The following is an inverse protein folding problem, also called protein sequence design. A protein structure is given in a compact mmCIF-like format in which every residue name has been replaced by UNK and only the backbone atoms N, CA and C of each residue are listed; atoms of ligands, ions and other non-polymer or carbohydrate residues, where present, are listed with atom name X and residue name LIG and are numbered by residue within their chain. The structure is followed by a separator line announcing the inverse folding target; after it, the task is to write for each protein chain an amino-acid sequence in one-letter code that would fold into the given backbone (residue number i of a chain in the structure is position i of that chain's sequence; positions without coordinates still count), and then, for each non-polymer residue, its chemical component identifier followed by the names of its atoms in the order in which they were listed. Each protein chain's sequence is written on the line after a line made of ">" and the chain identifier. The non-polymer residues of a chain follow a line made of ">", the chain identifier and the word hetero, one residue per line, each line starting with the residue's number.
data_IF_057195282002
#
_entry.id   IF_057195282002
#
_cell.length_a   1.000
_cell.length_b   1.000
_cell.length_c   1.000
_cell.angle_alpha   90.00
_cell.angle_beta   90.00
_cell.angle_gamma   90.00
#
_symmetry.space_group_name_H-M   'P 1'
#
loop_
_entity.id
_entity.type
_entity.pdbx_description
1 polymer ?
#
# COMPACT_ATOMS: atom_id res chain seq x y z
N UNK A 1 -17.86 -37.36 0.69
CA UNK A 1 -18.58 -36.53 1.94
C UNK A 1 -18.97 -35.34 1.30
N UNK A 2 -20.31 -34.57 1.68
CA UNK A 2 -20.16 -33.15 0.19
C UNK A 2 -18.86 -32.35 1.24
N UNK A 3 -18.69 -31.77 -0.07
CA UNK A 3 -18.00 -30.95 0.78
C UNK A 3 -18.93 -29.83 2.23
N UNK A 4 -17.93 -29.36 2.90
CA UNK A 4 -18.24 -28.34 4.26
C UNK A 4 -18.96 -27.07 3.00
N UNK A 5 -19.65 -26.41 3.99
CA UNK A 5 -19.83 -25.29 3.69
C UNK A 5 -18.96 -24.12 4.91
N UNK A 6 -18.24 -23.16 3.73
CA UNK A 6 -17.53 -22.21 4.09
C UNK A 6 -17.83 -21.11 4.44
N UNK A 7 -17.10 -20.25 4.56
CA UNK A 7 -17.65 -19.09 5.38
C UNK A 7 -17.97 -18.26 3.87
N UNK A 8 -16.76 -17.80 3.11
CA UNK A 8 -17.41 -17.53 1.85
C UNK A 8 -18.33 -17.27 1.11
N UNK A 9 -18.85 -18.32 1.24
CA UNK A 9 -20.13 -18.79 0.20
C UNK A 9 -20.94 -18.44 1.08
N UNK A 10 -21.52 -17.51 2.54
CA UNK A 10 -22.59 -17.06 2.76
C UNK A 10 -22.46 -15.64 3.12
N UNK A 11 -20.77 -15.27 4.30
CA UNK A 11 -20.42 -14.07 4.61
C UNK A 11 -19.35 -13.92 4.10
N UNK A 12 -18.68 -12.46 3.99
CA UNK A 12 -17.51 -11.96 3.94
C UNK A 12 -17.89 -10.54 4.34
N UNK A 13 -16.80 -10.09 5.53
CA UNK A 13 -16.79 -8.72 5.80
C UNK A 13 -16.35 -7.50 4.16
N UNK A 14 -17.07 -7.45 3.21
CA UNK A 14 -16.45 -7.39 1.71
C UNK A 14 -16.47 -5.37 2.16
N UNK A 15 -17.19 -4.80 2.51
CA UNK A 15 -17.00 -3.09 2.56
C UNK A 15 -16.23 -3.34 3.54
N UNK A 16 -15.01 -3.58 5.04
CA UNK A 16 -14.53 -3.53 5.73
C UNK A 16 -12.92 -3.95 4.63
N UNK A 17 -13.01 -5.35 3.91
CA UNK A 17 -12.05 -5.58 2.95
C UNK A 17 -11.72 -4.55 2.15
N UNK A 18 -12.40 -4.08 1.43
CA UNK A 18 -13.00 -2.65 0.32
C UNK A 18 -12.14 -1.50 0.70
N UNK A 19 -12.42 -1.32 2.00
CA UNK A 19 -11.83 -0.05 2.98
C UNK A 19 -10.22 -0.54 2.94
N UNK A 20 -9.80 -1.29 3.81
CA UNK A 20 -8.68 -1.74 4.15
C UNK A 20 -7.88 -1.92 2.50
N UNK A 21 -8.28 -2.36 1.18
CA UNK A 21 -7.54 -2.69 0.32
C UNK A 21 -7.50 -1.17 -0.77
N UNK A 22 -8.15 -0.23 -0.24
CA UNK A 22 -7.80 1.59 -0.36
C UNK A 22 -6.42 1.94 0.37
N UNK A 23 -7.02 1.80 1.31
CA UNK A 23 -5.62 2.05 2.67
C UNK A 23 -4.66 1.10 2.14
N UNK A 24 -4.19 0.21 1.42
CA UNK A 24 -3.33 -0.35 1.19
C UNK A 24 -2.49 0.20 0.22
N UNK A 25 -3.89 0.41 -0.87
CA UNK A 25 -3.42 0.95 -2.22
C UNK A 25 -2.76 2.71 -2.47
N UNK A 26 -3.33 3.29 -1.53
CA UNK A 26 -3.28 4.49 -1.14
C UNK A 26 -1.67 5.15 -0.85
N UNK A 27 -0.91 3.89 -0.41
CA UNK A 27 0.58 4.98 0.16
C UNK A 27 1.26 4.90 -1.80
N UNK A 28 1.25 3.72 -2.19
CA UNK A 28 2.10 2.96 -3.69
C UNK A 28 1.53 3.75 -5.11
N UNK A 29 0.24 4.54 -4.26
CA UNK A 29 0.29 5.63 -5.97
C UNK A 29 -0.09 7.01 -5.60
N UNK A 30 0.02 7.40 -4.11
CA UNK A 30 0.19 8.86 -3.58
C UNK A 30 1.09 9.74 -4.38
N UNK A 31 2.02 8.98 -4.55
CA UNK A 31 3.39 9.81 -5.44
C UNK A 31 3.13 9.57 -6.98
N UNK A 32 3.76 10.42 -7.58
CA UNK A 32 4.43 9.58 -9.25
C UNK A 32 5.57 8.56 -8.81
N UNK A 33 6.09 7.59 -9.91
CA UNK A 33 6.09 6.69 -9.96
C UNK A 33 7.85 7.08 -10.04
N UNK A 34 8.66 8.01 -9.99
CA UNK A 34 9.97 8.41 -9.95
C UNK A 34 10.20 8.40 -8.45
N UNK A 35 9.23 8.68 -7.37
CA UNK A 35 9.21 8.42 -5.48
C UNK A 35 9.09 6.30 -5.27
N UNK A 36 8.83 6.00 -5.43
CA UNK A 36 9.22 4.59 -5.41
C UNK A 36 9.11 3.56 -6.73
N UNK A 37 9.88 2.39 -5.83
CA UNK A 37 10.57 1.44 -7.07
C UNK A 37 8.42 0.97 -7.80
N UNK A 38 9.16 0.68 -8.94
CA UNK A 38 7.93 0.15 -9.55
C UNK A 38 7.32 -1.08 -9.07
N UNK A 39 5.68 -1.03 -8.17
CA UNK A 39 5.45 -2.72 -8.13
C UNK A 39 4.77 -3.02 -8.80
N UNK A 40 5.15 -4.44 -9.10
CA UNK A 40 4.41 -5.06 -9.87
C UNK A 40 2.94 -4.86 -9.72
N UNK A 41 2.56 -4.69 -11.50
CA UNK A 41 0.88 -3.87 -11.29
C UNK A 41 -0.39 -4.98 -11.37
N UNK A 42 0.06 -6.55 -11.07
CA UNK A 42 -0.23 -7.11 -10.82
C UNK A 42 -0.95 -7.66 -9.27
N UNK A 43 -0.22 -6.86 -8.37
CA UNK A 43 -0.07 -7.28 -6.65
C UNK A 43 -1.53 -7.03 -6.02
N UNK A 44 -2.31 -8.19 -5.60
CA UNK A 44 -3.23 -7.91 -5.23
C UNK A 44 -3.21 -7.86 -3.63
N UNK A 45 -4.23 -6.63 -2.98
CA UNK A 45 -4.27 -6.62 -1.49
C UNK A 45 -4.26 -7.62 -0.59
N UNK A 46 -3.09 -7.26 0.43
CA UNK A 46 -2.89 -8.54 1.06
C UNK A 46 -4.28 -9.07 2.29
N UNK A 47 -4.65 -7.60 2.20
CA UNK A 47 -5.79 -7.69 2.98
C UNK A 47 -6.74 -8.29 2.89
N UNK A 48 -7.16 -8.31 1.45
CA UNK A 48 -8.06 -9.41 0.35
C UNK A 48 -7.62 -10.60 0.40
N UNK A 49 -6.14 -10.89 -0.04
CA UNK A 49 -5.88 -12.32 -0.42
C UNK A 49 -6.17 -13.01 0.80
N UNK A 50 -5.76 -12.51 2.36
CA UNK A 50 -6.17 -12.85 3.59
C UNK A 50 -7.73 -13.29 3.65
N UNK A 51 -8.23 -12.24 3.38
CA UNK A 51 -9.43 -12.40 3.65
C UNK A 51 -10.24 -13.77 2.79
N UNK A 52 -9.83 -14.09 1.16
CA UNK A 52 -10.02 -14.94 0.28
C UNK A 52 -9.80 -15.94 0.86
N UNK A 53 -8.26 -16.17 1.88
CA UNK A 53 -7.94 -17.74 1.63
C UNK A 53 -8.88 -18.13 2.56
N UNK A 54 -8.75 -17.38 4.08
CA UNK A 54 -9.13 -18.03 5.22
C UNK A 54 -10.80 -18.40 4.94
N UNK A 55 -11.30 -16.92 4.21
CA UNK A 55 -12.85 -17.43 4.42
C UNK A 55 -13.50 -18.77 3.55
N UNK A 56 -12.51 -18.91 3.04
CA UNK A 56 -12.45 -20.30 1.95
C UNK A 56 -12.12 -21.23 2.70
N UNK A 57 -11.58 -21.39 3.59
CA UNK A 57 -11.25 -22.55 4.66
C UNK A 57 -12.07 -22.53 6.42
N UNK A 58 -12.60 -21.61 6.69
CA UNK A 58 -13.26 -21.40 7.99
C UNK A 58 -14.71 -21.88 7.51
N UNK A 59 -15.27 -23.06 8.01
CA UNK A 59 -16.48 -22.85 8.42
C UNK A 59 -17.61 -21.57 8.31
N UNK A 60 -18.96 -21.94 8.19
CA UNK A 60 -19.99 -20.93 8.69
C UNK A 60 -19.76 -21.16 10.14
N UNK A 61 -20.29 -20.24 11.22
CA UNK A 61 -20.72 -20.60 12.17
C UNK A 61 -21.73 -21.36 12.76
N UNK A 62 -22.14 -22.22 13.64
CA UNK A 62 -22.97 -23.51 13.48
C UNK A 62 -23.46 -23.33 15.40
N UNK A 63 -24.60 -23.47 15.57
CA UNK A 63 -25.35 -23.52 16.88
C UNK A 63 -25.28 -25.22 17.17
N UNK A 64 -24.78 -26.25 16.77
CA UNK A 64 -24.68 -27.64 16.98
C UNK A 64 -22.90 -27.58 17.42
N UNK A 65 -21.96 -26.56 17.17
CA UNK A 65 -20.74 -26.63 17.30
C UNK A 65 -20.67 -27.49 19.01
N UNK A 66 -19.19 -27.91 19.12
CA UNK A 66 -18.99 -28.83 20.16
C UNK A 66 -18.65 -27.73 21.22
N UNK A 67 -18.67 -27.71 22.18
CA UNK A 67 -18.73 -26.97 23.76
C UNK A 67 -17.80 -25.99 23.50
N UNK A 68 -16.79 -26.61 23.53
CA UNK A 68 -15.27 -25.87 23.65
C UNK A 68 -15.47 -24.61 22.59
N UNK A 69 -15.73 -24.70 21.26
CA UNK A 69 -16.04 -24.25 20.52
C UNK A 69 -17.03 -22.76 20.52
N UNK A 70 -18.11 -23.48 21.16
CA UNK A 70 -19.71 -22.28 21.69
C UNK A 70 -18.61 -21.33 22.92
N UNK A 71 -18.22 -22.23 23.66
CA UNK A 71 -17.95 -21.18 25.25
C UNK A 71 -16.87 -19.81 24.08
N UNK A 72 -16.56 -20.35 23.05
CA UNK A 72 -15.86 -19.32 22.30
C UNK A 72 -15.86 -18.84 21.61
N UNK A 73 -17.04 -19.34 20.75
CA UNK A 73 -18.26 -18.16 19.72
C UNK A 73 -19.42 -18.83 20.56
N UNK A 74 -19.88 -17.81 21.16
CA UNK A 74 -21.28 -18.02 21.78
C UNK A 74 -22.91 -17.81 20.50
N UNK A 75 -21.99 -17.29 19.19
CA UNK A 75 -22.71 -16.72 18.84
C UNK A 75 -22.35 -15.85 17.12
N UNK A 76 -22.98 -16.32 16.31
CA UNK A 76 -22.54 -15.55 14.67
C UNK A 76 -21.45 -14.63 14.75
N UNK A 77 -22.14 -13.27 15.61
CA UNK A 77 -21.86 -12.19 15.96
C UNK A 77 -20.16 -12.24 16.21
N UNK A 78 -20.03 -12.61 17.29
CA UNK A 78 -18.90 -12.73 17.97
C UNK A 78 -17.50 -13.83 16.99
N UNK A 79 -17.99 -14.78 16.15
CA UNK A 79 -17.27 -15.17 15.64
C UNK A 79 -17.27 -14.46 13.96
N UNK A 80 -17.81 -13.88 13.53
CA UNK A 80 -17.42 -12.54 12.73
C UNK A 80 -16.59 -11.50 13.44
N UNK A 81 -16.74 -11.00 14.74
CA UNK A 81 -16.06 -10.07 14.75
C UNK A 81 -14.69 -10.58 15.04
N UNK A 82 -14.41 -11.99 15.61
CA UNK A 82 -13.31 -12.58 15.60
C UNK A 82 -12.34 -13.05 14.34
N UNK A 83 -13.16 -12.85 13.08
CA UNK A 83 -12.77 -13.49 11.81
C UNK A 83 -12.13 -11.65 11.20
N UNK A 84 -12.91 -10.70 12.04
CA UNK A 84 -12.24 -9.66 11.47
C UNK A 84 -10.83 -8.80 11.72
N UNK A 85 -11.23 -8.70 13.09
CA UNK A 85 -9.44 -9.47 13.85
C UNK A 85 -8.67 -10.19 13.20
N UNK A 86 -9.34 -11.28 13.15
CA UNK A 86 -8.46 -12.09 12.35
C UNK A 86 -7.49 -11.78 11.30
N UNK A 87 -8.53 -10.97 10.15
CA UNK A 87 -8.03 -10.19 9.51
C UNK A 87 -7.00 -8.76 9.30
N UNK A 88 -6.43 -8.53 10.44
CA UNK A 88 -6.36 -7.07 11.23
C UNK A 88 -6.95 -6.20 11.47
N UNK A 89 -8.09 -6.38 11.00
CA UNK A 89 -8.87 -5.11 11.15
C UNK A 89 -9.30 -5.07 12.39
N UNK A 90 -8.57 -3.96 13.51
CA UNK A 90 -9.34 -3.86 14.73
C UNK A 90 -10.30 -2.57 15.35
N UNK A 91 -11.14 -2.21 14.27
CA UNK A 91 -11.75 -1.26 14.65
C UNK A 91 -12.99 -1.02 13.07
N UNK A 92 -13.49 -0.23 13.53
CA UNK A 92 -14.48 0.03 11.93
C UNK A 92 -14.27 0.81 10.92
N UNK A 93 -13.42 0.51 10.00
CA UNK A 93 -13.17 0.77 8.82
C UNK A 93 -13.81 1.80 7.87
N UNK A 94 -15.33 1.45 8.60
CA UNK A 94 -16.70 2.22 7.62
C UNK A 94 -17.00 3.52 8.22
N UNK A 95 -16.95 3.40 9.27
CA UNK A 95 -17.04 4.67 10.09
C UNK A 95 -16.53 5.44 9.59
N UNK A 96 -14.71 4.91 9.86
CA UNK A 96 -13.28 6.10 9.83
C UNK A 96 -13.81 6.78 8.51
N UNK A 97 -13.74 6.02 7.53
CA UNK A 97 -13.87 6.32 6.16
C UNK A 97 -14.86 7.69 6.05
N UNK A 98 -16.26 7.27 6.09
CA UNK A 98 -17.32 8.73 6.76
C UNK A 98 -16.53 9.47 7.57
N UNK A 99 -16.17 9.27 8.16
CA UNK A 99 -14.79 10.51 9.04
C UNK A 99 -14.35 11.23 7.71
N UNK A 100 -13.62 10.63 7.41
CA UNK A 100 -12.45 11.63 6.64
C UNK A 100 -13.35 11.94 5.13
N UNK A 101 -14.94 11.21 4.60
CA UNK A 101 -15.39 12.01 3.76
C UNK A 101 -15.52 13.26 4.48
N UNK A 102 -16.40 13.18 5.28
CA UNK A 102 -17.13 14.71 5.89
C UNK A 102 -16.09 15.92 6.13
N UNK A 103 -14.77 15.54 6.77
CA UNK A 103 -13.68 16.21 6.56
C UNK A 103 -13.28 16.94 5.68
N UNK A 104 -12.92 16.06 4.68
CA UNK A 104 -12.43 16.49 3.56
C UNK A 104 -13.57 17.58 2.83
N UNK A 105 -14.98 17.21 3.11
CA UNK A 105 -15.67 17.67 2.53
C UNK A 105 -16.01 19.26 2.88
N UNK A 106 -15.93 19.38 4.08
CA UNK A 106 -15.64 20.61 5.40
C UNK A 106 -13.97 21.34 4.82
N UNK A 107 -13.32 21.14 4.34
CA UNK A 107 -11.54 21.17 4.30
C UNK A 107 -11.16 21.62 5.57
N UNK A 108 -11.63 19.82 6.46
CA UNK A 108 -10.76 20.08 7.81
C UNK A 108 -9.90 18.62 8.01
N UNK A 109 -8.58 19.48 8.56
CA UNK A 109 -7.77 18.10 8.75
C UNK A 109 -7.94 17.28 10.13
N UNK A 110 -8.66 15.99 10.16
CA UNK A 110 -8.58 15.24 11.51
C UNK A 110 -7.30 15.07 11.92
N UNK A 111 -7.50 15.32 13.22
CA UNK A 111 -5.81 14.79 13.83
C UNK A 111 -5.89 13.43 13.90
N UNK A 112 -4.27 13.30 13.86
CA UNK A 112 -4.04 11.57 14.07
C UNK A 112 -4.43 10.69 12.75
N UNK A 113 -4.93 9.43 13.16
CA UNK A 113 -5.22 8.51 12.43
C UNK A 113 -6.38 7.93 12.70
N UNK A 114 -7.71 8.21 11.99
CA UNK A 114 -9.03 8.18 12.04
C UNK A 114 -9.37 7.00 11.88
N UNK A 115 -8.96 6.32 11.54
CA UNK A 115 -9.30 4.45 11.89
C UNK A 115 -9.07 4.07 13.25
N UNK A 116 -7.95 4.51 13.70
CA UNK A 116 -7.74 4.16 15.69
C UNK A 116 -6.22 2.89 15.60
N UNK A 117 -6.17 2.32 14.03
CA UNK A 117 -5.46 1.27 13.94
C UNK A 117 -4.27 1.49 12.72
N UNK A 118 -3.60 0.44 13.29
CA UNK A 118 -2.70 0.26 12.12
C UNK A 118 -3.13 -0.38 10.60
N UNK A 119 -2.91 -0.01 9.45
CA UNK A 119 -2.94 -0.88 8.00
C UNK A 119 -3.52 -2.40 8.38
N UNK A 120 -4.33 -3.10 8.38
CA UNK A 120 -4.69 -4.55 8.49
C UNK A 120 -3.77 -5.55 7.89
N UNK A 121 -2.83 -4.86 6.80
CA UNK A 121 -1.92 -6.00 6.46
C UNK A 121 -0.79 -6.11 7.08
N UNK A 122 -0.52 -5.30 7.89
CA UNK A 122 1.07 -5.13 8.54
C UNK A 122 0.68 -5.94 10.15
N UNK A 123 -0.75 -6.43 10.30
CA UNK A 123 -0.87 -7.24 11.50
C UNK A 123 -0.44 -8.89 11.42
N UNK A 124 -0.19 -9.50 12.18
CA UNK A 124 -0.01 -11.19 12.29
C UNK A 124 -1.08 -11.28 13.07
N UNK A 125 -1.41 -12.59 12.80
CA UNK A 125 -2.35 -13.34 13.60
C UNK A 125 -1.37 -13.33 14.98
N UNK A 126 -2.19 -13.61 16.18
CA UNK A 126 -1.58 -14.23 17.31
C UNK A 126 -1.54 -15.64 17.36
N UNK A 127 -0.79 -16.39 18.56
CA UNK A 127 -0.06 -17.56 18.23
C UNK A 127 -1.62 -18.06 18.88
N UNK A 128 -2.53 -17.95 19.67
CA UNK A 128 -3.85 -18.14 20.42
C UNK A 128 -5.09 -18.23 19.02
N UNK A 129 -4.86 -16.92 18.13
CA UNK A 129 -6.12 -16.86 16.88
C UNK A 129 -5.41 -18.17 16.02
N UNK A 130 -4.03 -18.41 15.84
CA UNK A 130 -3.64 -19.59 14.79
C UNK A 130 -3.88 -20.74 15.68
N UNK A 131 -3.82 -21.02 16.67
CA UNK A 131 -4.28 -22.40 17.29
C UNK A 131 -5.92 -22.60 17.05
N UNK A 132 -6.65 -21.33 17.36
CA UNK A 132 -8.32 -21.65 16.92
C UNK A 132 -8.10 -21.56 15.43
N UNK A 133 -7.63 -21.12 14.63
CA UNK A 133 -7.72 -21.34 13.06
C UNK A 133 -7.85 -23.06 12.73
N UNK A 134 -6.61 -23.58 13.44
CA UNK A 134 -6.01 -24.71 12.99
C UNK A 134 -7.08 -25.78 13.72
N UNK A 135 -7.87 -25.05 14.79
CA UNK A 135 -8.82 -26.52 15.43
C UNK A 135 -9.68 -26.39 14.40
N UNK A 136 -10.36 -24.95 14.05
CA UNK A 136 -11.65 -24.72 13.42
C UNK A 136 -11.62 -25.66 11.76
N UNK A 137 -10.38 -25.96 11.35
CA UNK A 137 -9.69 -26.10 10.07
C UNK A 137 -9.83 -27.78 10.12
N UNK A 138 -9.29 -28.05 11.25
CA UNK A 138 -9.57 -29.81 11.47
C UNK A 138 -10.69 -30.42 11.82
N UNK A 139 -11.82 -29.43 12.64
CA UNK A 139 -13.36 -29.37 12.42
C UNK A 139 -13.90 -29.97 11.12
N UNK A 140 -13.54 -29.07 10.21
CA UNK A 140 -14.32 -28.54 9.41
C UNK A 140 -14.16 -29.49 7.97
N UNK A 141 -12.82 -30.16 8.00
CA UNK A 141 -11.60 -30.70 6.96
C UNK A 141 -11.46 -32.30 7.65
N UNK A 142 -11.27 -32.64 8.93
CA UNK A 142 -10.87 -33.29 9.53
C UNK A 142 -9.63 -34.05 9.40
N UNK A 143 -8.35 -32.73 8.59
CA UNK A 143 -6.86 -32.96 8.71
C UNK A 143 -6.56 -31.28 8.76
N UNK A 144 -5.40 -31.45 9.14
CA UNK A 144 -4.34 -29.59 9.11
C UNK A 144 -3.69 -29.81 8.29
N UNK A 145 -3.81 -30.61 7.23
CA UNK A 145 -3.06 -30.84 5.36
C UNK A 145 -3.42 -30.15 4.72
N UNK A 146 -3.77 -28.35 4.79
CA UNK A 146 -4.34 -27.74 4.05
C UNK A 146 -3.17 -26.96 3.09
N UNK A 147 -3.63 -27.39 1.79
CA UNK A 147 -2.63 -26.74 0.74
C UNK A 147 -3.37 -25.71 -0.14
N UNK A 148 -2.13 -24.80 -0.02
CA UNK A 148 -2.91 -23.74 -0.99
C UNK A 148 -1.91 -23.10 -2.22
N UNK A 149 -2.88 -22.84 -3.52
CA UNK A 149 -2.01 -23.37 -4.60
C UNK A 149 -2.16 -21.66 -5.37
N UNK A 150 -1.56 -20.88 -5.80
CA UNK A 150 -1.76 -19.77 -6.81
C UNK A 150 -0.48 -20.21 -7.75
N UNK A 151 -1.14 -20.48 -9.11
CA UNK A 151 -0.27 -20.84 -10.24
C UNK A 151 0.08 -19.49 -11.06
N UNK A 152 -0.52 -17.79 -10.40
CA UNK A 152 -0.17 -16.66 -11.20
C UNK A 152 -0.03 -15.56 -10.58
N UNK A 153 1.27 -16.05 -9.27
CA UNK A 153 1.21 -15.43 -8.37
C UNK A 153 1.37 -13.90 -8.03
N UNK A 154 2.05 -13.27 -9.28
CA UNK A 154 2.98 -12.11 -9.70
C UNK A 154 3.88 -12.01 -8.50
N UNK A 155 3.66 -10.87 -7.53
CA UNK A 155 4.39 -10.19 -6.43
C UNK A 155 4.43 -11.45 -5.36
N UNK A 156 3.06 -12.10 -5.40
CA UNK A 156 3.42 -12.95 -3.98
C UNK A 156 2.36 -12.65 -2.74
N UNK A 157 1.51 -12.19 -3.24
CA UNK A 157 0.31 -11.57 -1.66
C UNK A 157 -0.65 -12.83 -1.67
N UNK A 158 -1.04 -13.35 -2.06
CA UNK A 158 -1.98 -14.82 -1.60
C UNK A 158 -0.67 -16.22 -0.93
N UNK A 159 0.35 -16.52 -1.77
CA UNK A 159 1.28 -17.37 -1.20
C UNK A 159 1.88 -16.83 0.58
N UNK A 160 2.04 -15.57 0.03
CA UNK A 160 2.54 -14.59 1.38
C UNK A 160 1.72 -14.83 2.55
N UNK A 161 0.81 -14.33 2.62
CA UNK A 161 -0.32 -14.74 3.66
C UNK A 161 -1.04 -15.82 3.43
N UNK A 162 -0.81 -16.69 2.63
CA UNK A 162 -1.11 -18.17 2.89
C UNK A 162 -0.10 -18.55 4.26
N UNK A 163 1.09 -18.41 3.81
CA UNK A 163 2.24 -18.54 4.40
C UNK A 163 2.28 -17.99 5.59
N UNK A 164 1.90 -17.16 6.56
CA UNK A 164 1.64 -16.23 7.36
C UNK A 164 0.96 -17.54 8.65
N UNK A 165 0.21 -18.21 7.83
CA UNK A 165 -0.90 -19.11 8.92
C UNK A 165 -0.16 -20.21 8.77
N UNK A 166 0.26 -20.76 8.22
CA UNK A 166 1.78 -21.83 7.83
C UNK A 166 0.86 -22.69 7.04
N UNK A 167 0.02 -22.88 6.30
CA UNK A 167 -0.25 -23.59 5.39
C UNK A 167 0.74 -23.85 4.47
N UNK A 168 0.60 -25.24 3.80
CA UNK A 168 1.46 -25.48 2.60
C UNK A 168 1.03 -24.80 1.28
N UNK A 169 2.30 -24.48 0.61
CA UNK A 169 1.58 -23.09 -0.30
C UNK A 169 2.49 -23.45 -1.11
N UNK A 170 1.74 -23.37 -2.64
CA UNK A 170 2.17 -23.47 -3.73
C UNK A 170 2.56 -22.55 -4.50
N UNK A 171 3.21 -21.55 -5.40
CA UNK A 171 3.15 -20.65 -6.10
C UNK A 171 4.09 -20.78 -7.05
N UNK A 172 3.60 -20.25 -8.14
CA UNK A 172 3.88 -20.00 -9.63
C UNK A 172 3.97 -18.77 -10.28
N UNK A 173 4.86 -18.38 -11.67
CA UNK A 173 4.73 -17.12 -12.09
C UNK A 173 5.48 -17.58 -13.10
N UNK A 174 5.45 -16.82 -14.69
CA UNK A 174 5.80 -17.27 -15.62
C UNK A 174 6.66 -16.09 -15.80
N UNK A 175 6.14 -14.80 -15.70
CA UNK A 175 6.97 -13.58 -15.68
C UNK A 175 8.25 -13.43 -14.98
N UNK A 176 9.52 -13.64 -15.64
CA UNK A 176 10.50 -13.52 -14.94
C UNK A 176 10.93 -12.45 -14.00
N UNK A 177 10.51 -11.50 -13.85
CA UNK A 177 10.73 -10.38 -13.00
C UNK A 177 9.48 -10.18 -11.82
N UNK A 178 8.75 -10.84 -12.25
CA UNK A 178 7.29 -11.35 -10.96
C UNK A 178 7.59 -12.57 -10.26
N UNK A 179 8.79 -13.46 -11.07
CA UNK A 179 9.40 -14.73 -10.81
C UNK A 179 10.48 -14.38 -9.33
N UNK A 180 11.23 -13.08 -9.53
CA UNK A 180 12.54 -12.50 -9.00
C UNK A 180 12.07 -12.21 -7.88
N UNK A 181 10.73 -11.51 -7.79
CA UNK A 181 10.07 -10.48 -6.73
C UNK A 181 9.64 -11.23 -6.09
N UNK A 182 8.13 -12.64 -6.57
CA UNK A 182 8.11 -14.11 -5.88
C UNK A 182 8.98 -14.54 -4.83
N UNK A 183 10.51 -15.09 -5.69
CA UNK A 183 11.65 -15.15 -4.42
C UNK A 183 11.96 -14.14 -3.52
N UNK A 184 11.65 -12.77 -3.47
CA UNK A 184 12.02 -11.86 -2.66
C UNK A 184 11.19 -11.81 -1.81
N UNK A 185 10.08 -11.34 -2.27
CA UNK A 185 8.76 -11.61 -0.92
C UNK A 185 8.88 -13.39 -0.07
N UNK A 186 9.23 -13.90 -0.49
CA UNK A 186 8.35 -15.40 -0.06
C UNK A 186 9.61 -15.93 0.64
N UNK A 187 10.71 -16.40 -0.35
CA UNK A 187 11.55 -17.55 -0.18
C UNK A 187 12.98 -16.55 0.69
N UNK A 188 13.47 -14.95 0.20
CA UNK A 188 14.37 -14.60 0.29
C UNK A 188 14.63 -14.73 2.22
N UNK A 189 13.33 -13.90 2.44
CA UNK A 189 13.19 -12.99 3.75
C UNK A 189 13.46 -14.41 4.98
N UNK A 190 12.70 -16.11 4.60
CA UNK A 190 12.47 -17.34 5.20
C UNK A 190 13.84 -17.82 5.03
N UNK A 191 14.47 -17.78 4.12
CA UNK A 191 16.54 -18.63 4.31
C UNK A 191 17.50 -17.59 4.86
N UNK A 192 17.08 -15.94 4.59
CA UNK A 192 18.13 -15.13 5.17
C UNK A 192 17.68 -14.65 6.69
N UNK A 193 16.70 -14.56 7.41
CA UNK A 193 16.24 -13.94 8.17
C UNK A 193 16.45 -12.70 7.93
N UNK A 194 16.80 -11.70 9.05
CA UNK A 194 17.16 -10.43 9.71
C UNK A 194 17.82 -10.03 9.09
N UNK A 195 19.07 -11.05 9.21
CA UNK A 195 20.84 -10.32 8.31
C UNK A 195 20.26 -9.84 6.60
N UNK A 196 19.49 -10.33 5.69
CA UNK A 196 18.94 -10.02 4.93
C UNK A 196 18.79 -8.83 4.52
N UNK A 197 18.15 -7.72 5.69
CA UNK A 197 17.63 -6.21 5.79
C UNK A 197 19.03 -5.43 5.92
N UNK A 198 20.58 -6.33 6.60
CA UNK A 198 21.52 -5.67 6.38
C UNK A 198 22.02 -5.68 5.18
N UNK A 199 22.01 -6.36 4.06
CA UNK A 199 22.50 -6.74 2.92
C UNK A 199 22.03 -5.51 2.33
N UNK A 200 20.62 -5.70 2.09
CA UNK A 200 20.05 -4.57 1.10
C UNK A 200 20.21 -2.68 1.45
N UNK A 201 20.30 -2.69 3.21
CA UNK A 201 20.61 -1.21 3.06
C UNK A 201 21.98 -0.92 2.79
N UNK A 202 22.78 -2.14 3.26
CA UNK A 202 24.24 -1.73 2.34
C UNK A 202 24.26 -1.81 1.17
N UNK A 203 23.60 -2.63 0.25
CA UNK A 203 24.14 -2.45 -1.19
C UNK A 203 23.19 -1.51 -1.98
N UNK A 204 21.58 -1.09 -1.35
CA UNK A 204 21.18 0.26 -1.38
C UNK A 204 21.86 1.46 -1.04
N UNK A 205 22.50 1.58 0.12
CA UNK A 205 23.17 2.69 -0.01
C UNK A 205 23.98 2.80 -0.86
N UNK A 206 25.12 1.87 -1.34
CA UNK A 206 26.10 1.78 -2.31
C UNK A 206 25.66 2.55 -3.63
N UNK A 207 24.23 1.66 -3.96
CA UNK A 207 23.47 2.35 -5.18
C UNK A 207 23.22 3.34 -5.31
N UNK A 208 22.69 3.84 -4.37
CA UNK A 208 22.12 5.22 -3.82
C UNK A 208 23.23 6.67 -3.45
N UNK A 209 24.79 6.13 -3.53
CA UNK A 209 25.38 6.98 -3.87
C UNK A 209 26.41 7.29 -4.74
N UNK A 210 26.19 6.06 -5.41
CA UNK A 210 26.29 6.13 -7.04
C UNK A 210 25.37 7.04 -7.79
N UNK A 211 23.87 6.62 -7.17
CA UNK A 211 23.46 7.52 -8.50
C UNK A 211 23.28 8.86 -7.99
N UNK A 212 23.38 9.30 -6.60
CA UNK A 212 23.59 10.36 -6.01
C UNK A 212 24.72 11.32 -7.22
N UNK A 213 25.61 10.85 -7.32
CA UNK A 213 27.01 11.28 -8.15
C UNK A 213 26.64 11.58 -9.09
N UNK A 214 26.23 10.59 -9.62
CA UNK A 214 25.74 11.09 -11.48
C UNK A 214 25.03 11.73 -11.64
N UNK A 215 23.78 11.96 -10.80
CA UNK A 215 22.44 13.31 -10.39
C UNK A 215 23.43 14.35 -10.23
N UNK A 216 23.87 15.01 -9.17
CA UNK A 216 24.79 15.79 -8.85
C UNK A 216 24.64 16.78 -9.62
N UNK A 217 24.70 16.92 -10.71
CA UNK A 217 25.10 18.22 -11.95
C UNK A 217 23.52 18.93 -11.90
N UNK A 218 22.82 17.88 -12.03
CA UNK A 218 20.74 18.27 -12.01
C UNK A 218 20.30 18.39 -11.05
N UNK A 219 20.94 18.53 -9.42
CA UNK A 219 20.48 19.11 -8.44
C UNK A 219 21.34 19.64 -7.50
N UNK A 220 21.75 20.96 -8.38
CA UNK A 220 23.00 21.93 -7.81
C UNK A 220 22.31 22.56 -6.07
N UNK A 221 23.22 22.33 -4.83
CA UNK A 221 23.07 22.82 -3.79
C UNK A 221 24.14 24.03 -3.46
N UNK A 222 22.97 25.39 -3.66
CA UNK A 222 24.57 26.58 -3.16
C UNK A 222 24.59 26.59 -1.48
N UNK A 223 26.20 27.01 -1.14
CA UNK A 223 26.58 27.23 0.00
C UNK A 223 24.84 28.09 1.00
N UNK A 224 24.69 27.44 2.10
CA UNK A 224 23.88 27.49 2.86
C UNK A 224 22.23 27.45 2.73
N UNK A 225 22.02 26.90 1.35
CA UNK A 225 20.70 26.56 0.94
C UNK A 225 20.44 25.21 1.27
N UNK A 226 18.98 25.38 1.80
CA UNK A 226 18.07 24.13 2.35
C UNK A 226 17.01 24.10 1.16
N UNK A 227 17.58 23.01 0.16
CA UNK A 227 16.42 22.35 -1.28
C UNK A 227 15.62 21.67 -0.01
N UNK A 228 14.43 22.02 -0.57
CA UNK A 228 13.41 21.41 0.20
C UNK A 228 12.04 20.41 -1.41
N UNK A 229 12.26 20.72 -2.51
CA UNK A 229 12.32 20.45 -3.33
C UNK A 229 13.02 21.03 -4.96
N UNK A 230 12.77 20.48 -5.71
CA UNK A 230 13.06 20.49 -7.64
C UNK A 230 11.83 20.85 -8.41
N UNK A 231 11.55 21.78 -9.22
CA UNK A 231 11.00 21.70 -9.98
C UNK A 231 11.21 21.36 -11.65
N UNK A 232 10.85 20.65 -12.26
CA UNK A 232 11.70 20.35 -13.48
C UNK A 232 10.29 20.69 -14.84
N UNK A 233 10.91 21.45 -15.56
CA UNK A 233 9.69 21.57 -16.71
C UNK A 233 10.65 21.40 -17.90
N UNK A 234 9.63 20.86 -19.08
CA UNK A 234 10.26 20.03 -20.55
C UNK A 234 10.58 22.06 -21.09
N UNK A 235 11.25 22.38 -21.70
CA UNK A 235 11.28 23.06 -22.67
C UNK A 235 11.35 22.97 -23.89
N UNK A 236 10.54 24.23 -24.35
CA UNK A 236 10.81 23.89 -26.06
C UNK A 236 11.60 25.03 -26.48
N UNK A 237 11.81 25.19 -28.02
CA UNK A 237 12.24 26.89 -28.74
C UNK A 237 10.72 27.53 -29.02
N UNK A 238 11.47 28.93 -28.93
CA UNK A 238 10.26 29.67 -29.06
C UNK A 238 9.98 29.97 -30.39
N UNK A 239 8.68 29.63 -31.18
CA UNK A 239 8.64 29.92 -33.03
C UNK A 239 9.10 31.15 -33.29
N UNK A 240 9.02 32.10 -32.60
CA UNK A 240 9.71 33.29 -32.92
C UNK A 240 11.22 33.97 -32.80
N UNK A 241 12.02 33.25 -31.73
CA UNK A 241 13.30 34.05 -31.41
C UNK A 241 14.14 32.49 -31.13
N UNK A 242 13.78 30.89 -31.62
CA UNK A 242 14.64 29.76 -31.26
C UNK A 242 14.78 29.60 -29.58
N UNK A 243 14.55 30.71 -28.97
CA UNK A 243 14.82 30.38 -27.52
C UNK A 243 14.41 29.28 -26.38
N UNK A 244 15.14 28.93 -26.01
CA UNK A 244 14.34 27.61 -24.52
C UNK A 244 13.22 28.13 -23.98
N UNK A 245 11.72 27.80 -23.95
CA UNK A 245 10.81 28.14 -23.50
C UNK A 245 10.39 27.19 -22.55
N UNK A 246 9.96 27.02 -21.05
CA UNK A 246 10.13 26.53 -20.49
C UNK A 246 8.27 26.09 -20.36
N UNK A 247 7.71 24.82 -20.79
CA UNK A 247 6.61 24.11 -20.93
C UNK A 247 6.21 24.07 -19.17
N UNK A 248 5.66 24.67 -18.76
CA UNK A 248 4.97 25.23 -17.20
C UNK A 248 3.50 25.51 -17.28
N UNK A 249 2.64 23.70 -17.25
CA UNK A 249 1.08 24.29 -17.61
C UNK A 249 0.23 24.72 -15.51
N UNK A 250 1.43 24.70 -14.78
CA UNK A 250 1.16 25.45 -13.19
C UNK A 250 2.04 25.90 -12.98
N UNK A 251 2.20 27.43 -12.36
CA UNK A 251 2.63 28.42 -11.70
C UNK A 251 2.20 28.28 -10.67
N UNK A 252 1.29 27.75 -10.14
CA UNK A 252 1.16 27.52 -7.91
C UNK A 252 2.41 26.51 -7.75
N UNK A 253 2.77 27.46 -6.70
CA UNK A 253 3.68 26.66 -5.64
C UNK A 253 2.85 26.41 -4.59
N UNK A 254 2.10 27.56 -4.14
CA UNK A 254 1.02 26.91 -2.84
C UNK A 254 -0.43 27.81 -3.15
N UNK A 255 -1.18 27.32 -2.67
CA UNK A 255 -2.90 27.62 -3.26
C UNK A 255 -3.16 27.95 -1.34
N UNK A 256 -4.36 28.73 -1.82
CA UNK A 256 -4.97 28.88 -0.66
C UNK A 256 -4.69 29.98 0.41
N UNK A 257 -4.42 29.35 1.93
CA UNK A 257 -3.64 30.93 3.03
C UNK A 257 -1.95 31.22 2.54
N UNK A 258 -1.61 32.47 2.18
CA UNK A 258 -0.99 32.74 1.63
C UNK A 258 -0.36 32.22 0.51
N UNK A 259 -1.27 32.12 -0.67
CA UNK A 259 -0.77 32.04 -1.56
C UNK A 259 0.91 32.07 -2.67
N UNK A 260 1.31 31.58 -3.06
CA UNK A 260 2.94 31.84 -3.81
C UNK A 260 2.48 30.71 -4.92
N UNK A 261 2.80 31.88 -6.13
CA UNK A 261 3.77 30.95 -7.09
C UNK A 261 4.70 31.83 -8.04
N UNK A 262 5.37 31.09 -9.11
CA UNK A 262 6.60 31.69 -10.17
C UNK A 262 5.94 32.34 -11.10
N UNK A 263 5.97 33.36 -11.41
CA UNK A 263 5.78 34.43 -12.64
C UNK A 263 7.60 33.95 -13.43
N UNK A 264 6.97 34.14 -14.77
CA UNK A 264 7.92 33.51 -15.90
C UNK A 264 8.36 35.04 -16.34
N UNK A 265 9.52 35.11 -16.25
CA UNK A 265 10.56 36.46 -17.03
C UNK A 265 10.60 36.09 -18.15
N UNK A 266 10.65 36.93 -19.16
CA UNK A 266 11.13 36.60 -20.32
C UNK A 266 11.57 38.07 -21.08
N UNK A 267 12.55 38.18 -21.24
CA UNK A 267 12.99 39.48 -22.10
C UNK A 267 13.90 39.18 -23.72
N UNK A 268 13.93 40.06 -24.44
CA UNK A 268 14.21 39.56 -25.76
C UNK A 268 15.93 39.44 -25.78
N UNK A 269 16.81 40.07 -24.99
CA UNK A 269 18.40 40.03 -24.90
C UNK A 269 18.71 38.67 -24.23
N UNK A 270 17.61 38.29 -23.27
CA UNK A 270 18.17 37.42 -22.41
C UNK A 270 18.50 35.77 -23.27
N UNK A 271 19.35 34.99 -22.89
CA UNK A 271 19.69 33.75 -23.25
C UNK A 271 18.38 32.67 -23.12
N UNK A 272 18.39 33.01 -22.16
CA UNK A 272 17.02 32.27 -21.39
C UNK A 272 15.95 32.67 -20.71
N UNK A 273 14.46 32.37 -20.11
CA UNK A 273 13.71 32.79 -19.02
C UNK A 273 13.96 32.75 -17.55
N UNK A 274 13.81 33.69 -16.82
CA UNK A 274 13.89 33.71 -15.82
C UNK A 274 12.21 33.46 -15.07
N UNK A 275 13.21 33.40 -13.22
CA UNK A 275 11.54 33.28 -12.44
C UNK A 275 11.90 34.24 -11.26
N UNK A 276 10.48 34.75 -11.12
CA UNK A 276 10.24 35.38 -9.55
C UNK A 276 9.15 34.77 -9.09
N UNK A 277 9.60 34.57 -7.53
CA UNK A 277 8.59 34.33 -6.66
C UNK A 277 7.77 35.50 -6.05
N UNK A 278 5.84 35.23 -6.76
CA UNK A 278 4.91 36.02 -5.94
C UNK A 278 4.47 35.61 -4.94
N UNK A 279 3.97 36.62 -4.12
CA UNK A 279 2.78 36.23 -3.15
C UNK A 279 1.80 37.04 -2.98
N UNK A 280 0.91 36.75 -2.06
CA UNK A 280 0.02 37.59 -2.26
C UNK A 280 -1.25 37.01 -3.66
N UNK A 281 -2.90 37.22 -3.58
CA UNK A 281 -4.09 37.05 -3.98
C UNK A 281 -3.74 38.29 -5.40
N UNK A 282 -2.93 39.33 -5.27
CA UNK A 282 -3.08 40.74 -6.29
C UNK A 282 -1.80 40.22 -7.24
N UNK A 283 -1.16 39.52 -6.98
CA UNK A 283 0.22 39.67 -7.83
C UNK A 283 0.15 38.32 -9.11
N UNK A 284 -1.03 37.30 -9.10
CA UNK A 284 -0.72 36.17 -9.57
C UNK A 284 -1.62 36.48 -11.30
N UNK A 285 -1.24 37.12 -12.00
CA UNK A 285 -2.18 37.47 -13.58
C UNK A 285 -1.98 35.55 -13.96
N UNK A 286 -3.44 35.31 -14.01
CA UNK A 286 -3.57 33.70 -15.02
C UNK A 286 -2.91 33.75 -15.84
#
# INVERSE_FOLDING_TARGET
>A
MSRPDVLIEKWLPIAELGVESQRERGASSALPPLYFLHVWWARRPLTVSRGAILASLLPQWNEDWPEDLKEKFPDEENYHKWFIRLLGILGDPIAARKLIEKANEKGERLPGNPYGYSRAFTRIASDQDIKILWKLIEHTWGTTEIVVCDPMAGGGSIPLESLRYGFTTYANELNPVASVILKATLDYPARYGKALAGYIRKYGQLWANMVKEKLELYYPVQENESIHAYIWARTVACPTTGKPVPLSPNRWLRKGKNPVAVELLCEPDWPECRFKIVKGEKDIKR
#
